data_IF_968664909498
#
_entry.id   IF_968664909498
#
_cell.length_a   1.000
_cell.length_b   1.000
_cell.length_c   1.000
_cell.angle_alpha   90.00
_cell.angle_beta   90.00
_cell.angle_gamma   90.00
#
_symmetry.space_group_name_H-M   'P 1'
#
loop_
_entity.id
_entity.type
_entity.pdbx_description
1 polymer ?
#
# COMPACT_ATOMS: atom_id res chain seq x y z
N UNK A 1 18.89 -3.42 -55.81
CA UNK A 1 18.69 -2.49 -54.33
C UNK A 1 19.39 -1.58 -54.30
N UNK A 2 19.20 -0.02 -54.61
CA UNK A 2 20.58 1.03 -54.10
C UNK A 2 20.53 1.14 -52.63
N UNK A 3 21.84 0.70 -52.12
CA UNK A 3 22.35 1.48 -51.35
C UNK A 3 22.10 2.81 -50.81
N UNK A 4 20.66 2.67 -49.46
CA UNK A 4 20.51 3.85 -49.07
C UNK A 4 21.88 4.31 -48.68
N UNK A 5 22.81 5.72 -48.67
CA UNK A 5 23.28 6.49 -48.01
C UNK A 5 23.47 6.48 -46.59
N UNK A 6 24.17 6.04 -45.88
CA UNK A 6 24.01 6.52 -44.80
C UNK A 6 24.07 8.24 -44.49
N UNK A 7 23.02 8.58 -43.55
CA UNK A 7 22.83 9.56 -43.27
C UNK A 7 23.69 10.71 -41.88
N UNK A 8 24.96 10.66 -42.09
CA UNK A 8 25.46 10.92 -40.86
C UNK A 8 24.98 12.25 -39.84
N UNK A 9 24.82 11.80 -38.48
CA UNK A 9 24.35 12.83 -37.77
C UNK A 9 25.41 13.83 -37.82
N UNK A 10 24.30 15.17 -38.31
CA UNK A 10 25.17 16.29 -38.60
C UNK A 10 25.88 16.79 -36.70
N UNK A 11 27.04 16.97 -36.82
CA UNK A 11 27.98 17.42 -35.74
C UNK A 11 27.25 18.87 -34.49
N UNK A 12 26.53 19.50 -35.23
CA UNK A 12 25.72 20.77 -34.52
C UNK A 12 24.65 20.01 -33.86
N UNK A 13 23.58 19.02 -34.74
CA UNK A 13 22.54 19.03 -34.16
C UNK A 13 22.96 17.69 -32.83
N UNK A 14 24.01 16.44 -32.76
CA UNK A 14 24.73 15.99 -31.64
C UNK A 14 25.04 17.23 -30.74
N UNK A 15 25.59 17.61 -30.78
CA UNK A 15 26.12 18.66 -29.96
C UNK A 15 24.57 19.18 -28.85
N UNK A 16 23.82 20.20 -29.32
CA UNK A 16 22.87 20.26 -29.09
C UNK A 16 21.95 19.04 -28.27
N UNK A 17 21.71 17.85 -28.58
CA UNK A 17 21.08 16.77 -28.08
C UNK A 17 22.08 16.23 -27.15
N UNK A 18 23.39 16.20 -27.04
CA UNK A 18 24.57 15.95 -26.04
C UNK A 18 24.08 16.96 -24.85
N UNK A 19 23.93 18.22 -25.14
CA UNK A 19 23.63 19.34 -24.19
C UNK A 19 22.45 18.82 -23.39
N UNK A 20 21.51 18.48 -24.12
CA UNK A 20 20.27 18.22 -23.69
C UNK A 20 19.73 16.87 -22.88
N UNK A 21 20.89 15.98 -23.08
CA UNK A 21 20.50 14.59 -22.12
C UNK A 21 21.53 15.02 -21.11
N UNK A 22 22.55 15.73 -21.27
CA UNK A 22 23.54 16.16 -19.73
C UNK A 22 22.83 16.46 -19.60
N UNK A 23 21.62 17.93 -19.14
CA UNK A 23 20.77 18.44 -18.90
C UNK A 23 19.76 17.24 -18.01
N UNK A 24 19.37 16.07 -18.29
CA UNK A 24 18.62 15.04 -18.36
C UNK A 24 19.51 13.95 -17.02
N UNK A 25 20.52 13.52 -17.24
CA UNK A 25 21.32 13.16 -16.29
C UNK A 25 21.34 14.11 -15.26
N UNK A 26 21.82 15.33 -15.08
CA UNK A 26 22.04 15.94 -14.19
C UNK A 26 20.84 16.72 -12.99
N UNK A 27 19.56 16.12 -13.97
CA UNK A 27 18.14 16.56 -13.17
C UNK A 27 17.89 14.90 -12.71
N UNK A 28 18.60 13.96 -12.81
CA UNK A 28 18.48 12.63 -12.64
C UNK A 28 19.37 12.23 -11.20
N UNK A 29 20.51 12.92 -11.46
CA UNK A 29 21.36 12.79 -10.16
C UNK A 29 20.63 13.53 -8.75
N UNK A 30 20.13 14.70 -8.84
CA UNK A 30 19.51 15.52 -7.77
C UNK A 30 18.34 14.78 -7.48
N UNK A 31 17.36 14.14 -8.60
CA UNK A 31 16.48 13.30 -7.74
C UNK A 31 16.55 12.35 -7.02
N UNK A 32 17.58 11.37 -7.82
CA UNK A 32 18.32 10.44 -6.82
C UNK A 32 18.88 10.65 -5.35
N UNK A 33 19.43 11.56 -5.65
CA UNK A 33 20.06 12.09 -4.25
C UNK A 33 19.24 12.71 -3.29
N UNK A 34 18.21 13.14 -3.65
CA UNK A 34 16.88 13.87 -2.90
C UNK A 34 16.34 12.65 -2.25
N UNK A 35 15.93 11.39 -2.88
CA UNK A 35 14.29 10.56 -2.20
C UNK A 35 15.19 9.40 -1.66
N UNK A 36 16.74 9.44 -1.26
CA UNK A 36 17.54 8.15 -0.56
C UNK A 36 17.06 7.32 -1.02
N UNK A 37 17.98 6.34 -1.52
CA UNK A 37 17.32 4.93 -1.95
C UNK A 37 18.11 4.26 -1.12
N UNK A 38 17.29 4.27 0.06
CA UNK A 38 17.70 3.12 1.15
C UNK A 38 17.88 1.17 1.27
N UNK A 39 17.07 1.30 0.04
CA UNK A 39 16.23 0.08 0.08
C UNK A 39 16.85 -0.48 -1.56
N UNK A 40 16.96 0.68 -2.38
CA UNK A 40 17.07 -0.31 -3.70
C UNK A 40 18.70 -0.72 -3.82
N UNK A 41 19.02 -2.12 -4.19
CA UNK A 41 20.22 -2.18 -4.96
C UNK A 41 20.74 -1.41 -5.61
N UNK A 42 22.50 -0.91 -5.23
CA UNK A 42 23.03 -0.12 -6.41
C UNK A 42 22.85 -0.55 -7.49
N UNK A 43 22.45 0.66 -8.77
CA UNK A 43 22.47 0.57 -10.07
C UNK A 43 23.60 1.20 -10.63
N UNK A 44 24.10 0.49 -12.04
CA UNK A 44 24.78 1.05 -12.80
C UNK A 44 24.77 2.60 -12.97
N UNK A 45 26.02 3.57 -12.64
CA UNK A 45 25.15 4.98 -13.01
C UNK A 45 25.52 5.29 -14.25
N UNK A 46 25.26 7.08 -14.43
CA UNK A 46 25.03 7.00 -16.52
C UNK A 46 26.43 6.73 -17.10
N UNK A 47 26.29 6.40 -18.19
CA UNK A 47 27.49 6.17 -19.06
C UNK A 47 28.14 7.32 -19.46
N UNK A 48 29.72 7.46 -19.37
CA UNK A 48 30.17 8.58 -20.32
C UNK A 48 30.45 8.45 -21.27
N UNK A 49 30.45 7.47 -22.75
CA UNK A 49 30.05 7.21 -24.02
C UNK A 49 29.20 7.30 -24.52
N UNK A 50 28.77 7.88 -25.84
CA UNK A 50 27.72 7.16 -26.28
C UNK A 50 27.68 5.46 -27.03
N UNK A 51 27.24 4.50 -27.04
CA UNK A 51 27.14 3.43 -27.11
C UNK A 51 26.50 3.46 -29.23
N UNK A 52 27.41 2.93 -29.61
CA UNK A 52 26.86 2.90 -31.28
C UNK A 52 26.57 1.98 -31.41
N UNK A 53 24.86 2.03 -31.84
CA UNK A 53 23.93 0.66 -32.31
C UNK A 53 23.33 0.55 -33.89
N UNK A 54 23.36 -0.55 -34.20
CA UNK A 54 22.97 -0.76 -35.58
C UNK A 54 23.99 0.02 -36.39
N UNK A 55 25.46 0.02 -36.55
CA UNK A 55 26.33 0.54 -37.11
C UNK A 55 26.78 2.51 -37.02
N UNK A 56 26.26 2.88 -36.07
CA UNK A 56 25.85 4.23 -35.32
C UNK A 56 24.36 4.74 -35.94
N UNK A 57 23.71 4.14 -36.78
CA UNK A 57 22.07 4.61 -37.07
C UNK A 57 21.26 4.96 -35.55
N UNK A 58 21.94 4.10 -34.48
CA UNK A 58 21.49 4.39 -33.39
C UNK A 58 22.14 4.69 -31.75
N UNK A 59 21.83 6.00 -31.62
CA UNK A 59 23.44 6.44 -30.71
C UNK A 59 22.47 6.22 -28.88
N UNK A 60 22.70 5.23 -27.95
CA UNK A 60 22.82 4.99 -26.76
C UNK A 60 23.67 5.54 -25.88
N UNK A 61 22.63 6.38 -24.34
CA UNK A 61 23.52 7.30 -23.88
C UNK A 61 22.70 6.42 -22.38
N UNK A 62 23.30 5.68 -21.48
CA UNK A 62 22.87 5.01 -20.44
C UNK A 62 22.49 5.90 -19.27
N UNK A 63 21.25 6.44 -18.84
CA UNK A 63 21.44 7.66 -17.72
C UNK A 63 21.34 6.59 -16.04
N UNK A 64 20.58 5.46 -16.16
CA UNK A 64 20.76 4.59 -14.94
C UNK A 64 20.84 2.97 -15.33
N UNK A 65 21.54 2.04 -15.13
CA UNK A 65 21.71 0.61 -15.57
C UNK A 65 20.93 0.26 -15.14
N UNK A 66 20.18 -1.12 -15.83
CA UNK A 66 19.20 -2.12 -15.24
C UNK A 66 19.93 -3.49 -14.47
N UNK A 67 18.33 -3.80 -14.13
CA UNK A 67 18.40 -4.97 -13.34
C UNK A 67 18.47 -6.20 -13.86
N UNK A 68 19.23 -7.63 -13.34
CA UNK A 68 18.98 -8.88 -14.05
C UNK A 68 20.20 -8.66 -15.47
N UNK A 69 19.71 -10.19 -16.00
CA UNK A 69 20.36 -10.97 -17.00
C UNK A 69 19.29 -11.05 -18.20
N UNK A 70 18.05 -10.95 -17.99
CA UNK A 70 17.25 -10.50 -19.31
C UNK A 70 17.19 -9.42 -20.11
N UNK A 71 16.95 -9.86 -21.42
CA UNK A 71 16.92 -8.59 -22.38
C UNK A 71 15.49 -9.15 -23.43
N UNK A 72 14.80 -8.25 -24.04
CA UNK A 72 13.81 -8.79 -24.57
C UNK A 72 14.04 -9.02 -25.66
N UNK A 73 13.08 -9.99 -26.12
CA UNK A 73 13.20 -10.69 -27.23
C UNK A 73 11.88 -10.64 -28.14
N UNK A 74 11.53 -10.95 -29.32
CA UNK A 74 10.32 -11.03 -29.61
C UNK A 74 9.40 -11.84 -29.62
N UNK A 75 9.51 -12.70 -28.75
CA UNK A 75 8.76 -13.67 -28.01
C UNK A 75 7.77 -12.67 -26.32
N UNK A 76 8.54 -11.54 -26.07
CA UNK A 76 8.21 -11.19 -24.95
C UNK A 76 7.42 -9.76 -24.98
N UNK A 77 6.34 -9.33 -24.32
CA UNK A 77 5.91 -8.34 -24.01
C UNK A 77 6.88 -7.07 -23.45
N UNK A 78 6.77 -5.80 -23.71
CA UNK A 78 7.66 -4.58 -22.80
C UNK A 78 6.52 -3.71 -22.26
N UNK A 79 7.14 -3.57 -21.31
CA UNK A 79 6.17 -2.29 -20.32
C UNK A 79 6.91 -1.34 -20.19
N UNK A 80 6.94 0.09 -21.11
CA UNK A 80 8.07 1.23 -21.16
C UNK A 80 7.16 2.68 -20.55
N UNK A 81 8.41 3.61 -19.86
CA UNK A 81 7.66 4.58 -19.38
C UNK A 81 8.29 5.55 -20.63
N UNK A 82 8.25 6.37 -21.64
CA UNK A 82 8.68 6.87 -22.57
C UNK A 82 8.57 8.32 -22.81
N UNK A 83 9.64 9.24 -23.37
CA UNK A 83 9.26 10.66 -24.00
C UNK A 83 10.10 10.67 -25.16
N UNK A 84 9.47 10.93 -26.13
CA UNK A 84 9.77 11.20 -27.80
C UNK A 84 10.01 12.59 -27.94
N UNK A 85 11.00 13.21 -28.58
CA UNK A 85 11.68 14.58 -28.58
C UNK A 85 12.02 14.68 -30.32
N UNK A 86 12.35 15.90 -30.46
CA UNK A 86 12.90 16.20 -31.48
C UNK A 86 14.57 16.31 -31.02
N UNK A 87 15.78 16.79 -31.88
CA UNK A 87 17.02 16.57 -31.27
C UNK A 87 17.26 17.98 -30.54
N UNK A 88 16.36 18.96 -30.93
CA UNK A 88 15.95 20.40 -30.20
C UNK A 88 15.52 20.24 -29.20
N UNK A 89 15.20 19.26 -28.68
CA UNK A 89 14.32 19.33 -27.15
C UNK A 89 12.61 19.55 -27.30
N UNK A 90 12.01 19.64 -28.27
CA UNK A 90 10.69 19.71 -28.08
C UNK A 90 10.04 18.31 -28.51
N UNK A 91 9.47 18.43 -27.25
CA UNK A 91 8.42 16.94 -26.92
C UNK A 91 7.14 16.63 -28.00
N UNK A 92 7.29 15.80 -28.38
CA UNK A 92 6.45 15.05 -29.30
C UNK A 92 5.24 14.23 -28.87
N UNK A 93 5.80 13.26 -28.00
CA UNK A 93 4.92 12.30 -27.32
C UNK A 93 5.73 11.82 -25.80
N UNK A 94 4.92 11.49 -25.37
CA UNK A 94 5.02 10.91 -23.85
C UNK A 94 3.96 10.05 -23.50
N UNK A 95 4.44 9.19 -22.84
CA UNK A 95 3.23 7.95 -21.88
C UNK A 95 1.82 8.98 -21.36
N UNK A 96 2.55 10.54 -20.77
CA UNK A 96 1.20 10.81 -19.84
C UNK A 96 0.11 11.69 -21.07
N UNK A 97 0.58 11.89 -22.56
CA UNK A 97 -0.15 12.44 -23.30
C UNK A 97 -0.96 11.46 -23.76
N UNK A 98 -0.40 9.74 -24.07
CA UNK A 98 -1.17 8.51 -24.02
C UNK A 98 -2.70 8.20 -22.89
N UNK A 99 -2.58 9.40 -21.98
CA UNK A 99 -2.91 8.97 -20.73
C UNK A 99 -2.90 7.48 -19.93
N UNK A 100 -1.47 7.60 -19.94
CA UNK A 100 -1.15 6.11 -19.06
C UNK A 100 0.00 6.48 -18.29
N UNK A 101 0.33 5.51 -17.15
CA UNK A 101 1.61 5.94 -16.20
C UNK A 101 2.70 4.91 -16.97
N UNK A 102 2.52 4.01 -18.04
CA UNK A 102 3.28 3.16 -18.36
C UNK A 102 2.42 2.37 -19.42
N UNK A 103 3.22 2.63 -21.21
CA UNK A 103 2.83 1.41 -22.09
C UNK A 103 3.49 -0.21 -22.20
N UNK A 104 2.48 -0.46 -22.52
CA UNK A 104 2.18 -1.91 -22.22
C UNK A 104 2.28 -2.37 -24.31
N UNK A 105 3.62 -3.16 -24.37
CA UNK A 105 2.99 -3.78 -26.17
C UNK A 105 3.91 -5.22 -26.30
N UNK A 106 3.66 -5.69 -27.46
CA UNK A 106 4.54 -6.78 -27.53
C UNK A 106 5.60 -6.21 -27.76
N UNK A 107 7.03 -6.66 -27.69
CA UNK A 107 7.96 -6.51 -28.38
C UNK A 107 8.42 -6.49 -30.27
N UNK A 108 7.86 -7.35 -30.73
CA UNK A 108 7.70 -7.85 -32.40
C UNK A 108 6.75 -6.51 -33.13
N UNK A 109 6.02 -5.25 -32.29
CA UNK A 109 4.76 -4.37 -32.77
C UNK A 109 5.92 -3.33 -32.24
N UNK A 110 6.77 -3.28 -31.95
CA UNK A 110 7.81 -2.25 -31.60
C UNK A 110 8.46 -1.51 -33.79
N UNK A 111 8.81 -0.54 -33.99
CA UNK A 111 9.51 -0.36 -34.47
C UNK A 111 10.49 -0.03 -34.27
N UNK A 112 11.17 -0.42 -35.58
CA UNK A 112 12.65 -1.10 -35.78
C UNK A 112 13.80 -0.56 -35.47
N UNK A 113 14.15 0.86 -35.18
CA UNK A 113 14.64 1.37 -33.66
C UNK A 113 14.33 0.82 -32.76
N UNK A 114 13.19 0.48 -32.01
CA UNK A 114 12.99 0.82 -30.84
C UNK A 114 12.98 -0.04 -30.18
N UNK A 115 13.07 -1.53 -31.35
CA UNK A 115 12.94 -3.19 -30.99
C UNK A 115 14.59 -3.18 -30.67
N UNK A 116 15.42 -2.15 -31.59
CA UNK A 116 17.24 -2.27 -31.81
C UNK A 116 17.69 -1.55 -30.05
N UNK A 117 16.77 -0.50 -30.12
CA UNK A 117 17.14 -0.11 -28.53
C UNK A 117 16.97 -0.59 -27.40
N UNK A 118 15.63 -1.01 -27.26
CA UNK A 118 14.81 -1.81 -25.89
C UNK A 118 15.35 -3.51 -26.10
N UNK A 119 16.19 -4.22 -26.88
CA UNK A 119 16.89 -5.39 -26.75
C UNK A 119 18.36 -5.02 -26.39
N UNK A 120 18.34 -3.27 -25.75
CA UNK A 120 20.10 -3.34 -25.20
C UNK A 120 19.78 -3.09 -24.40
N UNK A 121 18.67 -2.73 -23.70
CA UNK A 121 18.23 -2.46 -22.10
C UNK A 121 17.94 -3.51 -21.12
N UNK A 122 18.53 -3.33 -20.02
CA UNK A 122 17.47 -4.06 -19.07
C UNK A 122 16.90 -3.96 -18.09
N UNK A 123 16.06 -4.77 -17.40
CA UNK A 123 14.62 -4.45 -16.82
C UNK A 123 15.16 -2.76 -15.87
N UNK A 124 14.11 -2.14 -15.38
CA UNK A 124 14.53 -0.89 -14.95
C UNK A 124 15.51 -0.17 -15.42
N UNK A 125 16.14 -0.09 -16.37
CA UNK A 125 17.54 0.83 -17.43
C UNK A 125 16.36 1.91 -17.68
N UNK A 126 17.25 2.74 -17.67
CA UNK A 126 16.95 4.25 -18.12
C UNK A 126 17.81 4.95 -18.94
N UNK A 127 17.41 5.04 -20.36
CA UNK A 127 18.65 5.19 -21.52
C UNK A 127 18.08 6.17 -22.53
N UNK A 128 18.67 7.08 -22.80
CA UNK A 128 18.33 7.62 -23.67
C UNK A 128 18.65 7.40 -25.41
N UNK A 129 18.06 7.28 -26.11
CA UNK A 129 18.31 6.91 -27.45
C UNK A 129 18.32 8.65 -28.81
N UNK A 130 19.28 8.23 -29.67
CA UNK A 130 19.31 9.41 -30.61
C UNK A 130 19.02 8.48 -32.15
N UNK A 131 18.22 8.70 -32.71
CA UNK A 131 17.57 7.56 -33.69
C UNK A 131 17.51 8.50 -35.03
N UNK A 132 18.26 7.64 -36.18
CA UNK A 132 18.51 8.09 -37.40
C UNK A 132 17.11 7.85 -38.31
N UNK A 133 16.89 8.67 -39.27
CA UNK A 133 15.78 9.62 -40.06
C UNK A 133 15.55 7.74 -40.50
N UNK A 134 16.11 6.57 -41.14
CA UNK A 134 15.86 5.30 -41.01
C UNK A 134 15.31 4.20 -40.27
N UNK A 135 15.39 5.06 -38.85
CA UNK A 135 15.27 3.88 -37.73
C UNK A 135 14.31 4.88 -36.81
N UNK A 136 13.92 5.52 -37.51
CA UNK A 136 12.53 6.89 -36.53
C UNK A 136 11.24 6.61 -36.78
N UNK A 137 10.66 7.68 -37.38
CA UNK A 137 9.38 7.76 -37.74
C UNK A 137 9.35 7.65 -38.93
N UNK A 138 8.13 6.62 -39.57
CA UNK A 138 7.79 6.43 -41.04
C UNK A 138 8.28 7.60 -41.62
N UNK A 139 8.54 7.45 -43.18
CA UNK A 139 8.41 9.27 -43.89
C UNK A 139 7.34 9.38 -43.78
N UNK A 140 6.24 8.87 -43.85
CA UNK A 140 5.47 9.98 -44.55
C UNK A 140 4.21 10.44 -43.09
N UNK A 141 5.24 10.42 -41.94
CA UNK A 141 4.40 10.39 -40.86
C UNK A 141 4.75 12.29 -40.80
N UNK A 142 3.65 13.37 -40.40
CA UNK A 142 3.92 14.24 -39.55
C UNK A 142 2.70 14.71 -38.73
N UNK A 143 2.80 15.48 -37.55
CA UNK A 143 2.65 16.18 -36.59
C UNK A 143 2.85 17.24 -36.42
N UNK A 144 2.01 18.34 -36.67
CA UNK A 144 1.85 20.30 -36.16
C UNK A 144 2.40 19.91 -34.58
N UNK A 145 2.97 20.42 -34.48
CA UNK A 145 3.45 20.70 -32.54
C UNK A 145 3.30 22.44 -32.74
N UNK A 146 2.00 22.21 -31.88
CA UNK A 146 1.86 23.88 -30.67
C UNK A 146 2.70 24.49 -29.99
N UNK A 147 3.77 25.16 -30.17
CA UNK A 147 4.40 25.24 -29.45
C UNK A 147 3.86 26.53 -28.04
N UNK A 148 2.97 25.88 -27.30
CA UNK A 148 2.76 26.79 -26.28
C UNK A 148 3.57 27.26 -25.17
N UNK A 149 4.47 28.84 -25.40
CA UNK A 149 4.65 29.45 -24.95
C UNK A 149 4.75 29.35 -23.15
N UNK A 150 3.81 28.84 -23.15
CA UNK A 150 4.13 28.58 -20.77
C UNK A 150 4.75 27.32 -20.53
N UNK A 151 5.12 26.42 -21.57
CA UNK A 151 5.90 25.33 -21.06
C UNK A 151 7.32 25.87 -21.30
N UNK A 152 7.73 26.66 -22.58
CA UNK A 152 9.15 26.94 -22.36
C UNK A 152 9.33 28.18 -21.00
N UNK A 153 8.71 29.31 -20.82
CA UNK A 153 8.77 29.84 -19.74
C UNK A 153 8.54 29.02 -18.32
N UNK A 154 8.41 28.28 -18.27
CA UNK A 154 8.00 27.17 -16.93
C UNK A 154 9.41 26.62 -17.20
N UNK A 155 10.33 26.01 -17.99
CA UNK A 155 11.48 25.09 -18.21
C UNK A 155 12.78 26.32 -17.56
N UNK A 156 12.50 27.41 -18.13
CA UNK A 156 13.04 28.49 -17.75
C UNK A 156 13.34 29.18 -16.64
N UNK A 157 12.11 29.30 -15.96
CA UNK A 157 11.94 29.45 -14.34
C UNK A 157 12.66 28.67 -13.55
N UNK A 158 12.21 27.20 -13.82
CA UNK A 158 12.43 26.17 -12.85
C UNK A 158 14.20 26.26 -12.87
N UNK A 159 14.85 27.33 -14.22
CA UNK A 159 16.17 26.85 -14.35
C UNK A 159 17.20 27.88 -13.48
N UNK A 160 16.02 29.18 -13.29
CA UNK A 160 16.50 30.58 -12.99
C UNK A 160 16.59 30.27 -11.64
N UNK A 161 15.66 29.56 -11.08
CA UNK A 161 15.39 29.45 -9.65
C UNK A 161 17.08 28.63 -8.99
N UNK A 162 17.89 28.25 -9.37
CA UNK A 162 18.81 27.87 -9.16
C UNK A 162 19.70 28.61 -9.11
N UNK A 163 20.27 29.90 -9.91
CA UNK A 163 20.75 31.05 -10.23
C UNK A 163 21.13 31.91 -8.92
N UNK A 164 22.58 32.55 -8.92
CA UNK A 164 22.87 33.35 -7.67
C UNK A 164 21.08 34.86 -7.85
N UNK A 165 21.29 35.43 -6.95
CA UNK A 165 20.24 36.75 -7.28
C UNK A 165 20.63 37.60 -7.64
N UNK A 166 22.01 38.05 -8.00
CA UNK A 166 22.53 39.00 -9.01
C UNK A 166 22.23 38.98 -10.33
N UNK A 167 22.92 37.12 -10.58
CA UNK A 167 22.62 36.70 -11.77
C UNK A 167 21.21 36.56 -12.38
N UNK A 168 19.72 36.62 -11.74
CA UNK A 168 18.44 36.86 -11.91
C UNK A 168 18.22 38.09 -11.95
N UNK A 169 18.31 38.66 -11.47
CA UNK A 169 17.52 40.29 -11.80
C UNK A 169 18.36 40.68 -12.90
N UNK A 170 19.35 40.66 -13.37
CA UNK A 170 20.07 40.47 -14.42
C UNK A 170 20.07 39.95 -15.73
N UNK A 171 19.22 39.27 -16.01
CA UNK A 171 18.30 37.99 -16.81
C UNK A 171 17.13 38.22 -16.75
N UNK A 172 16.46 38.97 -16.23
CA UNK A 172 14.90 39.24 -16.22
C UNK A 172 15.16 40.80 -16.74
N UNK A 173 16.13 41.54 -16.58
CA UNK A 173 15.76 42.66 -17.49
C UNK A 173 16.31 42.61 -18.81
N UNK A 174 17.18 41.64 -19.24
CA UNK A 174 17.35 41.60 -20.70
C UNK A 174 15.87 41.11 -21.14
N UNK A 175 15.52 40.01 -20.68
CA UNK A 175 14.24 39.76 -21.06
C UNK A 175 12.95 40.67 -21.46
N UNK A 176 12.72 41.43 -19.84
CA UNK A 176 11.79 42.30 -20.44
C UNK A 176 12.08 43.28 -21.46
N UNK A 177 14.01 43.38 -21.78
CA UNK A 177 13.99 44.35 -22.68
C UNK A 177 13.69 43.24 -24.64
N UNK A 178 13.69 42.12 -24.41
CA UNK A 178 13.61 41.69 -25.30
C UNK A 178 12.00 41.16 -25.74
N UNK A 179 11.01 41.50 -24.57
CA UNK A 179 10.05 41.52 -24.60
C UNK A 179 8.84 42.28 -25.33
N UNK A 180 9.76 43.58 -25.32
CA UNK A 180 9.31 45.06 -25.95
C UNK A 180 9.38 45.28 -27.49
N UNK A 181 9.98 44.15 -28.15
CA UNK A 181 10.78 44.40 -29.48
C UNK A 181 9.87 43.62 -30.39
N UNK A 182 9.52 42.01 -30.16
CA UNK A 182 9.28 41.04 -30.71
C UNK A 182 7.72 40.96 -31.46
N UNK A 183 7.29 41.34 -32.92
CA UNK A 183 5.87 41.07 -33.14
C UNK A 183 5.10 39.97 -32.86
N UNK A 184 4.13 39.85 -32.51
CA UNK A 184 3.34 38.78 -31.87
C UNK A 184 3.33 38.01 -33.79
N UNK A 185 3.25 37.52 -33.65
CA UNK A 185 3.29 35.63 -34.78
C UNK A 185 3.91 34.53 -35.13
N UNK A 186 3.34 33.55 -35.06
CA UNK A 186 4.00 32.30 -35.63
C UNK A 186 5.08 31.37 -34.64
N UNK A 187 5.10 30.29 -34.34
CA UNK A 187 4.91 29.20 -35.23
C UNK A 187 4.64 27.60 -34.97
N UNK A 188 3.54 27.24 -35.58
CA UNK A 188 3.29 26.05 -35.08
C UNK A 188 4.97 25.12 -36.11
N UNK A 189 5.35 23.88 -35.28
CA UNK A 189 6.37 23.18 -35.96
C UNK A 189 5.99 21.72 -36.06
N UNK A 190 6.08 21.97 -37.55
CA UNK A 190 5.77 20.35 -38.00
C UNK A 190 7.18 19.23 -37.81
N UNK A 191 7.11 18.23 -37.00
CA UNK A 191 7.75 17.31 -36.99
C UNK A 191 7.33 16.82 -38.62
N UNK A 192 8.70 15.96 -38.96
CA UNK A 192 7.97 15.48 -40.22
C UNK A 192 9.03 13.56 -40.05
N UNK A 193 8.50 12.61 -40.75
CA UNK A 193 8.79 11.21 -41.04
C UNK A 193 10.02 11.61 -41.75
N UNK A 194 11.37 10.74 -40.84
CA UNK A 194 12.86 10.86 -41.70
C UNK A 194 13.57 12.44 -41.14
N UNK A 195 13.48 12.83 -39.58
CA UNK A 195 14.16 13.45 -39.23
C UNK A 195 15.08 12.62 -38.11
N UNK A 196 16.02 13.26 -37.95
CA UNK A 196 16.84 12.63 -36.48
C UNK A 196 15.64 13.07 -35.21
N UNK A 197 15.53 12.24 -34.27
CA UNK A 197 14.63 12.08 -32.84
C UNK A 197 15.57 11.37 -32.03
N UNK A 198 14.87 11.82 -30.76
CA UNK A 198 15.87 11.63 -29.11
C UNK A 198 14.82 10.84 -28.71
N UNK A 199 15.32 9.82 -28.41
CA UNK A 199 14.12 9.01 -27.06
C UNK A 199 14.21 8.41 -25.50
N UNK A 200 13.67 9.04 -24.55
CA UNK A 200 13.85 8.64 -23.27
C UNK A 200 13.22 7.41 -23.14
N UNK A 201 13.99 6.81 -22.55
CA UNK A 201 12.81 5.39 -22.42
C UNK A 201 13.33 4.82 -21.17
N UNK A 202 12.73 4.23 -19.93
CA UNK A 202 12.87 3.50 -19.11
C UNK A 202 12.15 2.37 -19.30
N UNK A 203 12.77 1.16 -19.36
CA UNK A 203 12.42 0.03 -19.61
C UNK A 203 12.05 -0.51 -18.51
N UNK A 204 10.03 -0.81 -17.82
CA UNK A 204 10.07 -0.91 -16.51
C UNK A 204 9.79 -2.19 -16.13
N UNK A 205 9.06 -3.68 -17.30
CA UNK A 205 9.38 -4.82 -17.34
C UNK A 205 9.30 -5.54 -18.51
N UNK A 206 9.66 -6.64 -18.42
CA UNK A 206 9.86 -7.84 -19.83
C UNK A 206 9.50 -9.25 -18.73
N UNK A 207 8.33 -9.61 -19.71
CA UNK A 207 7.69 -11.43 -19.80
C UNK A 207 7.30 -11.63 -20.82
N UNK A 208 7.07 -12.68 -21.01
CA UNK A 208 6.58 -13.86 -21.80
C UNK A 208 5.28 -13.22 -22.46
N UNK A 209 4.96 -13.12 -23.63
CA UNK A 209 3.85 -13.19 -24.19
C UNK A 209 3.06 -14.19 -24.48
N UNK A 210 3.42 -15.67 -24.13
CA UNK A 210 2.69 -16.80 -24.08
C UNK A 210 2.87 -17.82 -22.89
N UNK A 211 3.28 -16.93 -22.11
CA UNK A 211 3.99 -17.68 -20.51
C UNK A 211 3.12 -16.47 -20.07
N UNK A 212 1.91 -16.46 -18.71
CA UNK A 212 1.47 -15.51 -18.07
C UNK A 212 2.31 -14.64 -17.07
N UNK A 213 2.59 -13.27 -17.11
CA UNK A 213 3.97 -13.49 -15.99
C UNK A 213 3.43 -13.63 -14.64
N UNK A 214 1.98 -13.82 -14.28
CA UNK A 214 1.55 -14.80 -13.45
C UNK A 214 1.50 -15.89 -13.59
N UNK A 215 1.97 -16.83 -13.23
CA UNK A 215 1.37 -18.40 -13.75
C UNK A 215 0.20 -18.47 -13.87
N UNK A 216 -1.00 -17.75 -14.13
CA UNK A 216 -2.54 -17.73 -13.67
C UNK A 216 -3.19 -17.38 -14.85
N UNK A 217 -3.32 -18.75 -16.00
CA UNK A 217 -4.31 -18.02 -17.22
C UNK A 217 -5.78 -18.99 -16.82
N UNK A 218 -6.53 -17.95 -17.11
CA UNK A 218 -8.12 -18.72 -16.84
C UNK A 218 -8.02 -20.08 -17.69
N UNK A 219 -7.49 -20.87 -18.11
CA UNK A 219 -7.68 -22.18 -18.49
C UNK A 219 -6.70 -22.75 -18.16
N UNK A 220 -5.98 -22.41 -17.02
CA UNK A 220 -4.88 -23.94 -16.41
C UNK A 220 -6.26 -24.64 -15.74
N UNK A 221 -5.87 -26.03 -15.89
CA UNK A 221 -6.71 -26.93 -15.17
C UNK A 221 -6.10 -26.67 -13.68
N UNK A 222 -5.31 -26.21 -13.03
CA UNK A 222 -5.86 -25.54 -11.75
C UNK A 222 -6.42 -24.67 -11.08
N UNK A 223 -6.96 -24.07 -12.05
CA UNK A 223 -7.66 -23.01 -11.60
C UNK A 223 -9.07 -23.33 -11.55
N UNK A 224 -9.48 -24.60 -12.18
CA UNK A 224 -10.38 -25.43 -12.26
C UNK A 224 -10.83 -26.03 -10.90
N UNK A 225 -9.45 -26.22 -10.03
CA UNK A 225 -9.29 -27.46 -9.08
C UNK A 225 -9.40 -26.26 -7.83
N UNK A 226 -9.30 -24.98 -8.04
CA UNK A 226 -9.46 -24.19 -6.89
C UNK A 226 -10.71 -24.33 -6.44
N UNK A 227 -11.06 -23.75 -5.06
CA UNK A 227 -12.34 -24.18 -4.49
C UNK A 227 -13.19 -22.47 -5.22
N UNK A 228 -14.03 -22.76 -5.85
CA UNK A 228 -15.08 -21.97 -5.67
C UNK A 228 -15.40 -21.36 -4.92
N UNK A 229 -15.12 -20.13 -4.68
CA UNK A 229 -16.21 -19.37 -3.42
C UNK A 229 -17.04 -18.62 -3.37
N UNK A 230 -18.25 -19.13 -2.65
CA UNK A 230 -19.62 -18.95 -2.95
C UNK A 230 -19.77 -17.70 -2.54
N UNK A 231 -20.17 -16.59 -3.28
CA UNK A 231 -20.52 -15.14 -2.63
C UNK A 231 -21.56 -15.23 -2.74
N UNK A 232 -22.43 -14.74 -1.07
CA UNK A 232 -23.12 -15.16 -0.71
C UNK A 232 -24.19 -14.18 -1.41
N UNK A 233 -25.37 -14.38 -1.56
CA UNK A 233 -26.65 -13.88 -2.62
C UNK A 233 -27.14 -12.25 -2.39
N UNK A 234 -26.66 -11.86 -0.80
CA UNK A 234 -26.74 -10.59 -0.07
C UNK A 234 -25.96 -10.08 -0.58
N UNK A 235 -24.72 -9.78 -1.28
CA UNK A 235 -23.60 -9.06 -1.26
C UNK A 235 -22.72 -8.64 -2.73
N UNK A 236 -22.81 -8.01 -3.26
CA UNK A 236 -21.88 -7.60 -4.58
C UNK A 236 -20.20 -8.30 -4.32
N UNK A 237 -19.89 -9.01 -6.03
CA UNK A 237 -18.30 -9.23 -5.54
C UNK A 237 -17.32 -8.35 -4.93
N UNK A 238 -17.66 -6.89 -5.18
CA UNK A 238 -16.79 -5.86 -4.63
C UNK A 238 -16.61 -5.47 -3.34
N UNK A 239 -17.69 -6.05 -2.81
CA UNK A 239 -18.43 -5.84 -1.36
C UNK A 239 -17.84 -6.92 -0.51
N UNK A 240 -17.96 -8.41 -1.54
CA UNK A 240 -17.12 -9.48 -0.90
C UNK A 240 -15.98 -9.59 -0.64
N UNK A 241 -14.79 -9.17 -1.54
CA UNK A 241 -13.44 -8.73 -2.12
C UNK A 241 -12.91 -8.24 -0.85
N UNK A 242 -13.82 -7.22 -0.41
CA UNK A 242 -13.35 -5.65 0.18
C UNK A 242 -13.47 -6.76 2.11
N UNK A 243 -14.70 -7.27 2.20
CA UNK A 243 -14.69 -8.07 3.27
C UNK A 243 -13.73 -9.14 3.36
N UNK A 244 -12.92 -10.17 2.39
CA UNK A 244 -12.47 -10.99 2.80
C UNK A 244 -10.36 -10.23 2.74
N UNK A 245 -10.57 -9.11 2.42
CA UNK A 245 -9.02 -8.37 2.16
C UNK A 245 -9.36 -8.01 3.96
N UNK A 246 -10.44 -7.41 4.42
CA UNK A 246 -10.56 -6.54 5.87
C UNK A 246 -10.35 -8.25 6.99
N UNK A 247 -10.77 -10.10 6.43
CA UNK A 247 -10.35 -11.02 7.19
C UNK A 247 -8.76 -10.65 7.27
N UNK A 248 -8.23 -10.98 5.75
CA UNK A 248 -6.62 -11.12 5.70
C UNK A 248 -6.07 -9.78 6.83
N UNK A 249 -6.49 -8.47 6.61
CA UNK A 249 -5.61 -7.79 7.39
C UNK A 249 -5.87 -8.28 8.73
N UNK A 250 -7.11 -8.94 9.96
CA UNK A 250 -7.28 -8.91 11.22
C UNK A 250 -6.47 -10.03 11.02
N UNK A 251 -6.31 -11.14 10.33
CA UNK A 251 -5.73 -12.15 10.59
C UNK A 251 -4.10 -12.09 10.93
N UNK A 252 -3.43 -10.89 9.95
CA UNK A 252 -2.23 -10.30 10.00
C UNK A 252 -1.37 -9.92 11.02
N UNK A 253 -2.84 -8.95 11.67
CA UNK A 253 -2.59 -8.10 12.58
C UNK A 253 -2.78 -9.08 14.08
N UNK A 254 -3.47 -10.07 13.71
CA UNK A 254 -3.41 -11.45 15.08
C UNK A 254 -2.49 -11.95 15.10
N UNK A 255 -1.76 -12.28 14.28
CA UNK A 255 -0.47 -13.05 14.60
C UNK A 255 0.36 -12.07 14.49
N UNK A 256 0.42 -10.90 13.99
CA UNK A 256 1.35 -9.86 14.40
C UNK A 256 1.82 -9.80 16.05
N UNK A 257 0.41 -9.17 16.47
CA UNK A 257 0.07 -8.88 17.71
C UNK A 257 0.61 -10.05 18.87
N UNK A 258 0.14 -11.21 18.52
CA UNK A 258 0.10 -12.55 19.65
C UNK A 258 1.51 -13.10 19.05
N UNK A 259 2.11 -13.39 17.94
CA UNK A 259 3.24 -13.70 17.33
C UNK A 259 4.41 -12.73 17.25
N UNK A 260 5.31 -12.31 18.64
CA UNK A 260 6.74 -11.50 17.77
C UNK A 260 7.43 -11.91 17.06
N UNK A 261 7.26 -13.06 16.68
CA UNK A 261 9.02 -13.65 15.95
C UNK A 261 7.80 -14.10 14.76
N UNK A 262 6.94 -13.67 14.49
CA UNK A 262 6.05 -14.06 13.36
C UNK A 262 7.10 -13.46 11.92
N UNK A 263 6.88 -14.17 11.18
CA UNK A 263 7.97 -13.79 9.72
C UNK A 263 7.35 -12.19 9.03
N UNK A 264 6.33 -12.22 9.70
CA UNK A 264 6.05 -10.91 8.77
C UNK A 264 6.93 -9.70 9.46
N UNK A 265 7.18 -9.65 10.50
CA UNK A 265 8.40 -8.64 11.27
C UNK A 265 9.50 -8.59 10.24
N UNK A 266 10.07 -9.24 9.76
CA UNK A 266 11.09 -9.15 8.69
C UNK A 266 11.00 -8.50 8.06
N UNK A 267 9.87 -8.61 7.09
CA UNK A 267 9.68 -7.64 5.75
C UNK A 267 8.81 -5.87 6.13
N UNK A 268 8.28 -6.45 7.60
CA UNK A 268 7.85 -4.67 8.12
C UNK A 268 9.31 -3.30 8.72
N UNK A 269 10.14 -4.43 9.73
CA UNK A 269 10.98 -3.90 10.55
C UNK A 269 11.99 -3.14 9.38
N UNK A 270 12.68 -3.41 8.59
CA UNK A 270 13.31 -2.59 7.39
C UNK A 270 12.84 -1.08 6.85
N UNK A 271 11.29 -1.37 6.72
CA UNK A 271 10.20 -0.24 6.25
C UNK A 271 10.03 0.85 7.43
N UNK A 272 9.97 0.71 9.15
CA UNK A 272 10.09 1.31 10.30
C UNK A 272 11.10 2.57 10.50
N UNK A 273 10.38 4.02 10.35
CA UNK A 273 11.20 4.72 10.92
C UNK A 273 12.03 4.26 12.14
N UNK A 274 12.94 4.75 12.76
CA UNK A 274 13.78 4.74 13.75
C UNK A 274 12.80 5.33 14.95
N UNK A 275 11.89 6.22 15.36
CA UNK A 275 11.06 5.90 16.32
C UNK A 275 10.08 5.28 16.44
N UNK A 276 9.38 4.61 15.45
CA UNK A 276 8.78 3.58 14.96
C UNK A 276 9.40 1.97 15.17
N UNK A 277 10.45 1.83 15.38
CA UNK A 277 11.69 0.79 15.55
C UNK A 277 11.84 0.50 17.25
N UNK A 278 12.04 2.11 17.53
CA UNK A 278 12.34 1.88 19.09
C UNK A 278 11.08 1.81 19.54
N UNK A 279 10.25 2.51 19.29
CA UNK A 279 8.63 1.38 19.99
C UNK A 279 8.41 0.04 19.80
N UNK A 280 8.58 -0.68 18.80
CA UNK A 280 8.73 -1.62 18.54
C UNK A 280 9.36 -2.12 19.40
N UNK A 281 10.70 -1.92 19.48
CA UNK A 281 11.29 -2.65 20.47
C UNK A 281 11.18 -2.49 21.91
N UNK A 282 11.11 -1.62 21.92
CA UNK A 282 10.17 -1.21 23.65
C UNK A 282 9.02 -2.05 23.85
N UNK A 283 8.53 -2.27 22.73
CA UNK A 283 6.58 -3.07 22.82
C UNK A 283 7.85 -4.68 23.30
N UNK A 284 8.66 -5.27 21.86
CA UNK A 284 9.11 -6.45 22.23
C UNK A 284 9.90 -6.85 23.73
N UNK A 285 11.06 -6.03 24.14
CA UNK A 285 11.45 -5.61 24.98
C UNK A 285 10.63 -5.82 26.35
N UNK A 286 9.51 -5.34 26.46
CA UNK A 286 8.53 -5.16 27.67
C UNK A 286 7.71 -6.94 27.24
N UNK A 287 7.58 -7.33 26.38
CA UNK A 287 7.49 -8.94 26.20
C UNK A 287 8.29 -9.97 26.84
N UNK A 288 9.84 -9.59 26.15
CA UNK A 288 10.39 -11.00 26.31
C UNK A 288 11.76 -10.06 27.17
N UNK A 289 12.12 -8.86 27.54
CA UNK A 289 13.13 -8.74 28.07
C UNK A 289 12.89 -8.91 30.01
N UNK A 290 13.81 -9.41 30.64
CA UNK A 290 14.67 -9.62 31.78
C UNK A 290 14.18 -9.28 32.91
N UNK A 291 13.06 -8.12 33.30
CA UNK A 291 11.91 -8.36 34.15
C UNK A 291 10.97 -9.36 34.17
N UNK A 292 11.01 -10.45 33.63
CA UNK A 292 10.18 -11.22 34.00
C UNK A 292 9.46 -11.46 35.33
N UNK A 293 7.96 -10.96 35.73
CA UNK A 293 7.95 -11.09 36.81
C UNK A 293 8.13 -12.71 37.23
N UNK A 294 8.33 -13.13 38.75
CA UNK A 294 8.63 -14.57 39.13
C UNK A 294 7.54 -15.61 38.92
N UNK A 295 6.12 -15.19 38.05
CA UNK A 295 4.78 -15.70 37.86
C UNK A 295 4.58 -14.78 36.20
N UNK A 296 5.17 -15.94 35.30
CA UNK A 296 3.97 -15.72 33.58
C UNK A 296 2.58 -15.54 33.48
N UNK A 297 2.15 -15.93 34.56
CA UNK A 297 0.25 -15.55 34.66
C UNK A 297 -0.25 -14.45 34.78
N UNK A 298 0.89 -13.83 35.96
CA UNK A 298 0.30 -12.46 36.31
C UNK A 298 0.70 -11.02 35.47
N UNK A 299 1.30 -11.14 34.15
CA UNK A 299 1.77 -10.17 32.97
C UNK A 299 2.12 -10.81 31.97
N UNK A 300 1.52 -11.64 31.78
CA UNK A 300 1.41 -11.86 30.24
C UNK A 300 1.26 -10.69 29.46
N UNK A 301 2.02 -10.30 28.67
CA UNK A 301 2.14 -8.87 27.61
C UNK A 301 0.93 -8.41 27.15
N UNK A 302 1.10 -6.68 27.38
CA UNK A 302 0.30 -6.01 26.88
C UNK A 302 -0.58 -5.50 25.83
N UNK A 303 -0.14 -6.23 24.89
CA UNK A 303 -0.37 -6.87 23.56
C UNK A 303 -1.59 -8.21 23.45
N UNK A 304 -1.27 -8.93 24.27
CA UNK A 304 -2.28 -10.02 24.76
C UNK A 304 -3.34 -9.64 25.91
N UNK A 305 -2.74 -8.68 26.37
CA UNK A 305 -3.70 -8.26 27.13
C UNK A 305 -5.05 -7.00 26.82
N UNK A 306 -4.66 -6.62 25.57
CA UNK A 306 -5.19 -5.62 24.83
C UNK A 306 -5.99 -6.30 23.24
N UNK A 307 -5.43 -7.54 22.92
CA UNK A 307 -6.21 -7.77 21.89
C UNK A 307 -7.23 -9.21 22.91
N UNK A 308 -6.99 -9.49 23.55
CA UNK A 308 -7.89 -10.57 24.70
C UNK A 308 -8.93 -9.61 25.48
N UNK A 309 -8.66 -8.95 26.03
CA UNK A 309 -9.33 -8.41 27.02
C UNK A 309 -10.09 -6.50 26.04
N UNK A 310 -9.06 -5.98 25.32
CA UNK A 310 -9.84 -5.05 24.33
C UNK A 310 -11.44 -6.04 23.54
N UNK A 311 -11.31 -7.04 23.44
CA UNK A 311 -12.32 -7.86 22.95
C UNK A 311 -13.09 -8.54 24.38
N UNK A 312 -12.79 -8.36 25.38
CA UNK A 312 -13.77 -8.37 26.60
C UNK A 312 -13.81 -7.81 27.15
N UNK A 313 -14.45 -6.15 26.62
CA UNK A 313 -14.92 -5.31 27.09
C UNK A 313 -16.33 -5.36 27.28
N UNK A 314 -17.11 -6.65 27.21
CA UNK A 314 -18.68 -6.93 26.18
C UNK A 314 -18.63 -8.52 26.35
N UNK A 315 -20.00 -8.86 26.90
CA UNK A 315 -19.90 -10.21 27.51
C UNK A 315 -19.92 -10.65 25.71
N UNK A 316 -19.18 -11.99 25.64
CA UNK A 316 -19.30 -12.35 24.96
C UNK A 316 -19.96 -14.20 24.66
N UNK A 317 -21.01 -14.65 23.79
CA UNK A 317 -21.74 -16.07 24.30
C UNK A 317 -22.00 -16.19 25.50
N UNK A 318 -22.93 -15.15 26.57
CA UNK A 318 -23.45 -15.76 27.94
C UNK A 318 -22.11 -16.23 29.16
N UNK A 319 -20.88 -16.29 28.72
CA UNK A 319 -19.96 -16.16 29.63
C UNK A 319 -19.06 -15.35 30.47
N UNK A 320 -19.07 -14.99 31.67
CA UNK A 320 -18.49 -13.98 32.27
C UNK A 320 -16.44 -14.11 31.88
N UNK A 321 -16.43 -13.13 31.20
CA UNK A 321 -14.64 -13.16 31.73
C UNK A 321 -14.33 -11.99 32.07
N UNK A 322 -13.41 -11.89 32.82
CA UNK A 322 -13.18 -10.86 33.75
C UNK A 322 -12.31 -11.70 35.17
N UNK A 323 -11.24 -10.69 35.78
CA UNK A 323 -10.69 -11.50 37.56
C UNK A 323 -11.59 -11.54 38.25
N UNK A 324 -11.42 -12.77 38.69
CA UNK A 324 -12.51 -13.56 39.74
C UNK A 324 -11.85 -13.07 41.47
N UNK A 325 -12.31 -12.59 41.72
CA UNK A 325 -12.51 -12.26 43.20
C UNK A 325 -12.43 -13.19 44.25
N UNK A 326 -11.80 -14.17 44.92
CA UNK A 326 -11.75 -14.55 45.39
C UNK A 326 -11.20 -15.28 47.18
N UNK A 327 -12.07 -15.57 47.66
CA UNK A 327 -11.39 -15.53 49.70
C UNK A 327 -12.06 -17.00 49.93
N UNK A 328 -10.88 -17.26 50.49
CA UNK A 328 -11.08 -18.37 51.26
C UNK A 328 -11.26 -18.62 53.48
N UNK A 329 -11.89 -18.75 54.00
CA UNK A 329 -12.30 -19.09 55.39
C UNK A 329 -12.07 -20.22 55.51
N UNK A 330 -12.31 -20.56 57.04
CA UNK A 330 -12.24 -22.00 57.56
C UNK A 330 -13.19 -22.41 57.84
N UNK A 331 -14.55 -21.55 57.28
CA UNK A 331 -15.65 -22.46 57.14
C UNK A 331 -16.33 -22.10 55.91
N UNK A 332 -16.20 -21.29 54.87
CA UNK A 332 -16.79 -20.89 53.44
C UNK A 332 -15.25 -20.40 52.24
N UNK A 333 -15.93 -20.82 51.31
CA UNK A 333 -15.01 -20.20 50.01
C UNK A 333 -15.84 -19.28 49.43
N UNK A 334 -15.64 -18.43 48.80
CA UNK A 334 -16.54 -17.13 48.31
C UNK A 334 -15.57 -16.97 47.21
N UNK A 335 -16.78 -16.70 45.31
CA UNK A 335 -16.35 -16.26 44.27
C UNK A 335 -17.01 -15.04 43.95
N UNK A 336 -16.03 -14.25 43.15
CA UNK A 336 -17.05 -12.93 42.80
C UNK A 336 -16.52 -12.57 41.31
N UNK A 337 -17.23 -12.56 40.34
CA UNK A 337 -16.90 -11.61 39.04
C UNK A 337 -17.68 -10.37 38.91
N UNK A 338 -17.11 -9.48 38.05
CA UNK A 338 -18.05 -8.43 38.04
C UNK A 338 -19.46 -8.45 37.86
N UNK A 339 -20.07 -9.89 37.36
CA UNK A 339 -21.47 -9.79 37.55
C UNK A 339 -22.17 -11.02 38.14
N UNK A 340 -21.43 -11.76 39.24
CA UNK A 340 -21.76 -12.68 40.38
C UNK A 340 -20.98 -12.74 41.07
N UNK A 341 -22.12 -13.46 41.94
CA UNK A 341 -21.38 -13.92 43.60
C UNK A 341 -21.74 -15.49 44.17
N UNK A 342 -20.73 -15.94 44.06
CA UNK A 342 -20.84 -17.54 44.55
C UNK A 342 -20.37 -17.63 45.65
N UNK A 343 -20.77 -18.52 46.79
CA UNK A 343 -20.32 -18.61 48.08
C UNK A 343 -20.80 -20.30 48.27
N UNK A 344 -19.52 -21.07 48.46
CA UNK A 344 -19.83 -22.31 48.83
C UNK A 344 -19.47 -22.95 50.48
N UNK A 345 -20.48 -23.00 51.43
CA UNK A 345 -20.41 -23.50 52.66
C UNK A 345 -19.73 -24.59 52.75
N UNK A 346 -18.71 -25.26 53.89
CA UNK A 346 -18.45 -26.16 54.70
C UNK A 346 -19.38 -26.35 55.38
N UNK A 347 -20.48 -27.28 55.18
CA UNK A 347 -21.13 -27.87 56.26
C UNK A 347 -20.63 -29.71 56.79
N UNK A 348 -21.10 -29.45 58.00
CA UNK A 348 -20.76 -31.07 58.38
C UNK A 348 -21.94 -32.35 57.66
N UNK A 349 -21.54 -33.22 57.58
CA UNK A 349 -22.31 -34.44 57.54
C UNK A 349 -23.54 -34.36 57.84
N UNK A 350 -24.92 -34.62 57.01
CA UNK A 350 -25.98 -34.66 57.67
C UNK A 350 -26.79 -33.29 57.28
N UNK A 351 -26.32 -32.10 57.06
CA UNK A 351 -26.57 -30.98 56.78
C UNK A 351 -26.99 -30.61 55.25
N UNK A 352 -28.44 -30.96 54.79
CA UNK A 352 -28.20 -30.87 53.33
C UNK A 352 -29.00 -29.33 52.84
N UNK A 353 -29.16 -28.83 51.94
CA UNK A 353 -29.39 -27.28 51.35
C UNK A 353 -30.65 -26.74 52.03
N UNK A 354 -31.51 -28.00 51.99
CA UNK A 354 -33.06 -27.80 52.97
C UNK A 354 -33.04 -26.96 54.11
N UNK A 355 -31.84 -27.33 54.97
CA UNK A 355 -31.52 -26.95 56.14
C UNK A 355 -30.83 -25.62 56.64
N UNK A 356 -30.67 -25.34 55.12
CA UNK A 356 -30.19 -23.42 54.73
C UNK A 356 -30.58 -22.58 54.45
N UNK A 357 -30.64 -21.48 55.19
CA UNK A 357 -31.53 -20.37 54.73
C UNK A 357 -30.77 -19.10 54.52
N UNK A 358 -31.11 -18.30 53.42
CA UNK A 358 -29.98 -17.26 53.34
C UNK A 358 -30.87 -16.19 53.01
N UNK A 359 -30.25 -14.46 53.84
CA UNK A 359 -30.80 -13.52 53.20
C UNK A 359 -29.72 -12.55 53.06
N UNK A 360 -30.43 -11.89 51.58
CA UNK A 360 -29.28 -10.84 51.54
C UNK A 360 -29.82 -9.48 51.59
N UNK A 361 -29.09 -8.68 51.97
CA UNK A 361 -29.46 -7.02 51.57
C UNK A 361 -27.69 -6.73 51.14
N UNK A 362 -28.02 -5.22 50.56
CA UNK A 362 -27.07 -4.66 49.89
C UNK A 362 -26.04 -4.50 50.89
N UNK A 363 -25.67 -4.72 52.11
CA UNK A 363 -24.88 -4.87 53.03
C UNK A 363 -24.05 -5.95 53.82
N UNK A 364 -24.81 -6.61 54.11
CA UNK A 364 -25.09 -8.00 54.22
C UNK A 364 -25.25 -9.26 54.35
N UNK A 365 -25.13 -10.62 54.32
CA UNK A 365 -25.60 -11.73 53.76
C UNK A 365 -25.33 -12.69 55.32
N UNK A 366 -26.71 -12.39 55.58
CA UNK A 366 -27.28 -13.62 56.41
C UNK A 366 -27.01 -15.18 56.32
N UNK A 367 -26.67 -16.02 56.79
CA UNK A 367 -26.73 -17.30 56.50
C UNK A 367 -27.36 -18.33 57.62
N UNK A 368 -28.27 -19.01 58.26
CA UNK A 368 -28.76 -19.59 59.01
C UNK A 368 -29.36 -21.23 58.78
N UNK A 369 -28.74 -21.83 59.57
CA UNK A 369 -28.76 -23.49 60.06
C UNK A 369 -29.76 -23.87 60.40
N UNK A 370 -31.28 -24.66 60.39
CA UNK A 370 -32.02 -24.93 60.78
C UNK A 370 -33.32 -24.25 60.96
N UNK A 371 -33.75 -23.86 59.60
CA UNK A 371 -34.96 -23.78 59.27
C UNK A 371 -36.10 -22.75 60.18
N UNK A 372 -35.44 -21.58 60.66
CA UNK A 372 -36.17 -20.42 61.58
C UNK A 372 -36.91 -19.31 60.94
N UNK A 373 -37.15 -19.99 59.44
CA UNK A 373 -37.89 -18.55 58.46
C UNK A 373 -39.28 -18.55 58.38
N UNK A 374 -40.37 -19.29 59.36
CA UNK A 374 -41.54 -19.30 59.24
C UNK A 374 -42.28 -17.62 59.42
N UNK A 375 -41.29 -16.75 60.57
CA UNK A 375 -41.72 -15.50 60.32
C UNK A 375 -41.51 -14.42 59.59
N UNK A 376 -40.82 -14.76 58.53
CA UNK A 376 -40.76 -13.74 57.12
C UNK A 376 -41.56 -14.13 56.04
N UNK A 377 -41.51 -15.25 55.80
CA UNK A 377 -42.50 -15.79 54.74
C UNK A 377 -44.19 -15.36 54.74
N UNK A 378 -44.98 -14.95 56.16
CA UNK A 378 -46.49 -14.29 56.13
C UNK A 378 -46.41 -12.93 55.79
N UNK A 379 -45.50 -12.14 56.43
CA UNK A 379 -45.50 -11.00 56.05
C UNK A 379 -45.66 -10.34 54.31
N UNK A 380 -44.63 -11.17 53.25
CA UNK A 380 -44.84 -11.35 52.07
C UNK A 380 -46.15 -11.84 51.37
N UNK A 381 -46.70 -12.54 51.87
CA UNK A 381 -47.88 -13.22 51.21
C UNK A 381 -48.71 -12.17 51.79
N UNK A 382 -49.29 -11.27 52.50
CA UNK A 382 -50.11 -10.50 52.57
C UNK A 382 -49.97 -9.24 51.13
N UNK A 383 -48.73 -8.78 51.14
CA UNK A 383 -48.65 -7.58 50.08
C UNK A 383 -48.85 -8.23 48.89
N UNK A 384 -48.85 -9.70 48.45
CA UNK A 384 -48.63 -10.09 46.83
C UNK A 384 -50.62 -10.30 46.64
N UNK A 385 -51.26 -10.47 47.84
CA UNK A 385 -52.81 -10.89 47.75
C UNK A 385 -52.93 -9.75 47.72
N UNK A 386 -52.94 -8.01 48.38
CA UNK A 386 -53.65 -7.17 47.69
C UNK A 386 -53.44 -6.53 45.85
N UNK A 387 -52.73 -6.91 45.41
CA UNK A 387 -52.05 -6.69 43.80
C UNK A 387 -53.18 -7.38 42.68
N UNK A 388 -53.00 -8.81 43.06
CA UNK A 388 -53.94 -9.46 42.83
C UNK A 388 -55.44 -9.26 42.89
N UNK A 389 -56.12 -8.53 43.49
CA UNK A 389 -57.64 -8.26 43.55
C UNK A 389 -57.92 -7.41 43.34
N UNK A 390 -57.01 -6.46 42.29
CA UNK A 390 -56.77 -5.09 41.38
C UNK A 390 -57.36 -5.53 40.14
N UNK A 391 -56.25 -6.45 39.78
CA UNK A 391 -56.20 -7.48 38.16
C UNK A 391 -57.34 -7.84 38.16
N UNK A 392 -58.15 -8.71 39.04
CA UNK A 392 -59.12 -9.78 38.78
C UNK A 392 -60.84 -8.89 38.83
N UNK A 393 -60.32 -7.20 39.29
CA UNK A 393 -61.55 -6.24 38.80
C UNK A 393 -61.92 -6.09 37.44
N UNK A 394 -60.99 -5.66 36.49
CA UNK A 394 -59.99 -5.12 35.19
C UNK A 394 -60.55 -6.41 34.63
N UNK A 395 -60.38 -7.77 34.30
CA UNK A 395 -60.83 -8.79 33.72
C UNK A 395 -62.31 -9.09 33.69
N UNK A 396 -63.00 -8.51 34.98
CA UNK A 396 -64.50 -8.70 34.43
C UNK A 396 -65.16 -7.70 33.61
N UNK A 397 -64.89 -6.38 33.38
CA UNK A 397 -65.50 -5.48 32.01
C UNK A 397 -65.53 -5.66 30.77
N UNK A 398 -64.51 -6.77 30.15
CA UNK A 398 -64.04 -7.00 29.21
C UNK A 398 -65.10 -8.18 28.01
N UNK A 399 -66.06 -8.61 28.71
CA UNK A 399 -66.95 -9.59 27.65
C UNK A 399 -68.11 -9.90 28.33
N UNK A 400 -68.95 -8.68 27.02
CA UNK A 400 -70.46 -9.16 27.24
C UNK A 400 -70.76 -9.10 25.45
N UNK A 401 -71.21 -10.37 25.35
CA UNK A 401 -71.77 -10.78 24.25
C UNK A 401 -70.53 -11.65 23.13
#
# INVERSE_FOLDING_TARGET
MQARSLTPLPFALFKEANTWVESLIATHIVHVQRRGRRNEPPREGPSLNWDLLADGRILKRQIEGGEGALYPSPQMNVTIEFSLHTLSGFKIADTRALNTTMMEFPFADAMPGMQIALASMRKLERSVFLLSPEMGLPFDFSVDLELDKREDDRRQQTHDEDLPPSLRDARRREEMARTETSPANLTSYTVRGGDWLAFDITLCNIYDRHRPWWRISPDMEFLKNLPEEHIPDNMTHDEWLEYKADQVRDKIQDEMSTNPASPYWDDIEPAMNDVQRERVQNYTTRLYGLDTPPDPRRDGSRGFRDSVLGRSGGMRHGCEMGDRMMGKSKHYVWRESVFNFEIVLFVRDGIRAEHVTWHITSKRLDIFFGGKRQEAQANERERQAQRNEEERREMRSGYRW
#
